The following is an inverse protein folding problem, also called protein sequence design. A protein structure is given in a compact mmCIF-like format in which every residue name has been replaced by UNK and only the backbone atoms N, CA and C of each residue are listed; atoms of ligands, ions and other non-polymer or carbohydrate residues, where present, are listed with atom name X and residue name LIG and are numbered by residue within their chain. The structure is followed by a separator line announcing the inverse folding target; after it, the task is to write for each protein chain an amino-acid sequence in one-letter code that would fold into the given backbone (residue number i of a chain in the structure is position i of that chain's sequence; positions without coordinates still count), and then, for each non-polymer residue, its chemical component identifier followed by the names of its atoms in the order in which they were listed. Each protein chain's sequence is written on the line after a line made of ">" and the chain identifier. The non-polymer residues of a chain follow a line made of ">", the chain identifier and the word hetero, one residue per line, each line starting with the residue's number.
data_IF_760297808502
#
_entry.id   IF_760297808502
#
_cell.length_a   1.000
_cell.length_b   1.000
_cell.length_c   1.000
_cell.angle_alpha   90.00
_cell.angle_beta   90.00
_cell.angle_gamma   90.00
#
_symmetry.space_group_name_H-M   'P 1'
#
loop_
_entity.id
_entity.type
_entity.pdbx_description
1 polymer ?
#
# COMPACT_ATOMS: atom_id res chain seq x y z
N UNK A 1 14.42 -12.89 -21.26
CA UNK A 1 14.32 -12.78 -19.92
C UNK A 1 13.20 -11.54 -19.97
N UNK A 2 11.91 -11.90 -19.31
CA UNK A 2 10.84 -10.93 -19.04
C UNK A 2 10.71 -10.89 -17.41
N UNK A 3 10.51 -9.71 -16.65
CA UNK A 3 10.36 -9.58 -15.38
C UNK A 3 9.36 -10.34 -14.70
N UNK A 4 8.20 -10.41 -15.66
CA UNK A 4 7.36 -11.38 -14.85
C UNK A 4 8.51 -12.73 -14.95
N UNK A 5 9.24 -13.06 -15.34
CA UNK A 5 9.33 -14.76 -15.45
C UNK A 5 10.88 -14.61 -13.82
N UNK A 6 10.78 -13.49 -13.12
CA UNK A 6 12.10 -13.65 -12.10
C UNK A 6 11.39 -12.63 -10.79
N UNK A 7 10.16 -12.20 -11.05
CA UNK A 7 9.15 -11.55 -9.95
C UNK A 7 7.85 -11.71 -10.13
N UNK A 8 7.24 -11.81 -8.67
CA UNK A 8 5.85 -11.70 -8.12
C UNK A 8 5.42 -10.47 -8.34
N UNK A 9 4.67 -10.51 -9.08
CA UNK A 9 3.67 -9.02 -9.25
C UNK A 9 1.98 -8.74 -8.93
N UNK A 10 2.20 -7.80 -7.95
CA UNK A 10 1.04 -7.74 -7.39
C UNK A 10 0.57 -6.40 -7.45
N UNK A 11 -1.06 -6.02 -7.52
CA UNK A 11 -1.36 -4.64 -7.84
C UNK A 11 -1.70 -4.07 -6.13
N UNK A 12 -1.63 -2.42 -6.58
CA UNK A 12 -2.06 -2.19 -5.11
C UNK A 12 -3.51 -2.21 -4.51
N UNK A 13 -3.72 -2.03 -3.52
CA UNK A 13 -5.01 -1.95 -3.11
C UNK A 13 -5.94 -1.08 -2.92
N UNK A 14 -7.36 -1.46 -3.60
CA UNK A 14 -8.60 -0.28 -3.87
C UNK A 14 -9.21 -0.17 -2.29
N UNK A 15 -8.30 1.10 -1.87
CA UNK A 15 -8.79 1.62 -0.48
C UNK A 15 -10.42 0.77 -0.13
N UNK A 16 -11.36 1.60 -0.79
CA UNK A 16 -12.56 1.95 -0.33
C UNK A 16 -13.37 0.47 -0.19
N UNK A 17 -12.74 -0.81 -0.76
CA UNK A 17 -13.58 -2.21 -0.41
C UNK A 17 -13.04 -2.80 0.91
N UNK A 18 -11.81 -2.29 1.45
CA UNK A 18 -11.25 -2.59 2.45
C UNK A 18 -11.16 -1.44 3.61
N UNK A 19 -12.00 -0.45 3.28
CA UNK A 19 -11.79 1.08 4.80
C UNK A 19 -12.81 0.38 5.63
N UNK A 20 -12.41 0.56 6.50
CA UNK A 20 -13.15 0.68 8.02
C UNK A 20 -14.77 2.40 7.91
N UNK A 21 -15.30 1.98 8.42
CA UNK A 21 -16.95 2.84 8.20
C UNK A 21 -17.62 2.44 9.11
N UNK A 22 -18.58 3.53 9.46
CA UNK A 22 -19.45 3.68 10.77
C UNK A 22 -20.47 2.13 10.77
N UNK A 23 -20.77 2.03 9.79
CA UNK A 23 -21.43 0.40 9.45
C UNK A 23 -20.73 -1.00 9.87
N UNK A 24 -19.53 -0.83 10.14
CA UNK A 24 -18.62 -2.00 10.54
C UNK A 24 -18.36 -2.09 12.22
N UNK A 25 -18.66 -0.67 12.44
CA UNK A 25 -18.50 -0.44 14.32
C UNK A 25 -19.94 -0.98 14.86
N UNK A 26 -21.31 -0.31 13.93
CA UNK A 26 -22.31 -1.39 14.47
C UNK A 26 -22.94 -2.74 14.37
N UNK A 27 -22.12 -3.73 13.27
CA UNK A 27 -21.99 -4.89 13.36
C UNK A 27 -20.76 -5.72 14.01
N UNK A 28 -20.20 -4.84 14.80
CA UNK A 28 -19.22 -5.65 15.75
C UNK A 28 -17.76 -6.06 15.07
N UNK A 29 -17.61 -4.89 13.58
CA UNK A 29 -16.37 -5.66 13.09
C UNK A 29 -14.99 -5.05 13.75
N UNK A 30 -14.14 -5.59 13.98
CA UNK A 30 -12.66 -5.06 13.97
C UNK A 30 -12.30 -3.87 13.14
N UNK A 31 -11.07 -3.13 13.42
CA UNK A 31 -10.59 -2.03 13.38
C UNK A 31 -9.30 -2.12 13.09
N UNK A 32 -8.49 -2.67 12.06
CA UNK A 32 -6.84 -2.59 11.81
C UNK A 32 -6.36 -1.40 11.21
N UNK A 33 -5.40 -1.47 11.81
CA UNK A 33 -4.84 0.20 11.47
C UNK A 33 -3.42 0.17 10.92
N UNK A 34 -3.24 0.69 9.80
CA UNK A 34 -2.01 0.62 9.08
C UNK A 34 -1.32 1.70 8.36
N UNK A 35 -0.07 1.89 8.68
CA UNK A 35 0.40 3.16 7.37
C UNK A 35 0.38 3.06 5.94
N UNK A 36 -0.35 4.36 5.53
CA UNK A 36 -0.78 3.60 3.61
C UNK A 36 0.46 4.69 3.42
N UNK A 37 1.15 3.46 2.65
CA UNK A 37 2.10 4.02 1.48
C UNK A 37 1.42 4.49 0.45
N UNK A 38 1.12 5.88 -0.23
CA UNK A 38 0.68 6.51 -1.22
C UNK A 38 1.24 7.38 -2.00
N UNK A 39 0.68 7.75 -3.58
CA UNK A 39 1.45 8.30 -4.41
C UNK A 39 2.15 9.73 -3.38
N UNK A 40 1.57 10.22 -2.71
CA UNK A 40 1.98 11.56 -1.97
C UNK A 40 3.18 11.19 -1.51
N UNK A 41 3.15 10.54 -0.23
CA UNK A 41 4.45 9.46 0.76
C UNK A 41 5.26 9.70 -0.16
N UNK A 42 6.00 9.40 -1.59
CA UNK A 42 6.67 9.41 -2.38
C UNK A 42 7.05 10.48 -3.12
N UNK A 43 8.60 10.98 -2.98
CA UNK A 43 8.96 11.97 -3.85
C UNK A 43 9.06 11.55 -5.22
N UNK A 44 9.42 12.95 -6.25
CA UNK A 44 9.74 12.48 -7.62
C UNK A 44 10.85 11.76 -7.91
N UNK A 45 11.78 11.55 -6.52
CA UNK A 45 12.86 10.72 -6.54
C UNK A 45 12.94 8.94 -6.35
N UNK A 46 11.43 8.92 -5.97
CA UNK A 46 11.02 7.64 -5.47
C UNK A 46 11.31 7.27 -4.14
N UNK A 47 11.70 8.15 -3.31
CA UNK A 47 12.31 8.69 -1.72
C UNK A 47 10.79 8.19 -0.69
N UNK A 48 10.84 7.68 0.31
CA UNK A 48 9.55 7.90 0.97
C UNK A 48 9.27 8.73 1.99
N UNK A 49 8.55 9.29 2.21
CA UNK A 49 8.17 10.47 2.79
C UNK A 49 7.86 9.91 3.96
N UNK A 50 8.18 9.86 5.51
CA UNK A 50 7.68 8.77 6.38
C UNK A 50 6.31 10.29 7.23
N UNK A 51 6.66 10.98 7.19
CA UNK A 51 6.11 11.93 7.79
C UNK A 51 4.60 12.58 7.18
N UNK A 52 4.60 11.94 5.28
CA UNK A 52 3.33 11.85 4.75
C UNK A 52 2.61 10.70 4.56
N UNK A 53 2.99 9.85 5.10
CA UNK A 53 2.39 7.98 5.73
C UNK A 53 1.22 8.49 6.46
N UNK A 54 -0.24 8.32 5.63
CA UNK A 54 -1.49 8.32 5.93
C UNK A 54 -2.04 7.22 6.93
N UNK A 55 -3.15 7.24 7.54
CA UNK A 55 -3.26 6.41 8.65
C UNK A 55 -5.24 5.63 7.59
N UNK A 56 -4.55 4.65 7.37
CA UNK A 56 -5.41 3.43 6.74
C UNK A 56 -6.06 2.55 7.68
N UNK A 57 -7.75 2.59 7.88
CA UNK A 57 -8.09 2.11 8.84
C UNK A 57 -8.70 1.19 8.01
N UNK A 58 -8.96 -0.27 7.80
CA UNK A 58 -9.57 -1.42 7.39
C UNK A 58 -10.48 -1.93 8.50
N UNK A 59 -11.80 -2.74 7.91
CA UNK A 59 -12.66 -3.64 8.48
C UNK A 59 -12.49 -4.96 8.68
N UNK A 60 -10.67 -5.66 8.10
CA UNK A 60 -10.87 -7.27 8.20
C UNK A 60 -9.13 -6.95 8.33
N UNK A 61 -8.27 -8.02 8.80
CA UNK A 61 -7.40 -7.96 8.56
C UNK A 61 -6.63 -8.11 6.77
N UNK A 62 -5.65 -7.21 6.55
CA UNK A 62 -5.43 -7.39 5.25
C UNK A 62 -4.35 -7.94 4.68
N UNK A 63 -4.86 -9.25 4.05
CA UNK A 63 -3.46 -10.12 3.16
C UNK A 63 -2.08 -9.75 2.92
N UNK A 64 -1.00 -10.53 3.01
CA UNK A 64 0.01 -9.95 3.42
C UNK A 64 0.42 -9.53 1.58
N UNK A 65 -0.22 -9.78 0.70
CA UNK A 65 0.02 -9.68 -0.40
C UNK A 65 -0.09 -8.01 -1.24
N UNK A 66 -1.22 -6.98 0.39
CA UNK A 66 -1.32 -5.89 0.26
C UNK A 66 -0.58 -5.21 1.35
N UNK A 67 0.56 -6.27 1.97
CA UNK A 67 1.51 -5.38 2.72
C UNK A 67 3.02 -4.94 2.19
N UNK A 68 3.40 -3.97 2.40
CA UNK A 68 5.08 -3.33 1.67
C UNK A 68 5.74 -4.34 2.53
N UNK A 69 6.99 -5.17 2.26
CA UNK A 69 8.09 -6.06 3.10
C UNK A 69 9.40 -5.13 2.24
N UNK A 70 10.38 -5.59 3.10
CA UNK A 70 11.54 -5.33 3.02
C UNK A 70 11.75 -5.96 1.88
N UNK A 71 12.65 -5.72 1.01
CA UNK A 71 12.81 -6.31 -0.32
C UNK A 71 12.42 -6.30 -1.15
N UNK A 72 10.97 -5.50 -1.20
CA UNK A 72 9.91 -5.55 -2.21
C UNK A 72 10.57 -4.14 -3.16
N UNK A 73 9.92 -3.94 -4.51
CA UNK A 73 10.15 -2.98 -5.75
C UNK A 73 8.80 -2.16 -5.83
N UNK A 74 8.21 -1.20 -5.29
CA UNK A 74 7.38 -0.47 -5.65
C UNK A 74 7.46 0.57 -7.23
N UNK A 75 6.46 0.09 -7.77
CA UNK A 75 6.73 1.11 -9.51
C UNK A 75 5.91 1.69 -9.03
N UNK A 76 6.27 3.57 -9.58
CA UNK A 76 4.92 3.68 -10.27
C UNK A 76 4.82 3.76 -12.17
N UNK A 77 3.59 3.60 -12.09
CA UNK A 77 3.28 3.37 -13.58
C UNK A 77 2.90 4.61 -14.92
N UNK A 78 3.08 6.06 -14.07
CA UNK A 78 2.60 7.13 -14.42
C UNK A 78 3.89 8.33 -13.79
N UNK A 79 3.90 9.20 -14.63
CA UNK A 79 5.00 10.34 -14.44
C UNK A 79 5.20 11.17 -12.72
N UNK A 80 6.33 11.16 -12.22
CA UNK A 80 7.69 10.69 -12.84
C UNK A 80 8.01 9.30 -13.03
N UNK A 81 7.50 8.40 -13.03
CA UNK A 81 7.72 7.14 -12.98
C UNK A 81 9.19 6.22 -12.67
N UNK A 82 8.38 6.42 -10.83
CA UNK A 82 9.80 6.47 -9.86
C UNK A 82 9.87 4.72 -9.47
N UNK A 83 11.01 4.28 -8.88
CA UNK A 83 10.93 2.93 -8.68
C UNK A 83 11.63 3.06 -6.74
N UNK A 84 10.69 2.80 -6.21
CA UNK A 84 10.81 2.91 -4.66
C UNK A 84 11.37 1.39 -3.53
N UNK A 85 12.43 1.48 -3.21
CA UNK A 85 13.14 0.17 -2.31
C UNK A 85 12.29 0.24 -1.49
N UNK A 86 11.74 -0.64 -1.31
CA UNK A 86 11.77 -1.16 0.54
C UNK A 86 12.83 -1.73 1.39
N UNK A 87 13.15 -0.45 2.26
CA UNK A 87 14.12 -1.35 2.91
C UNK A 87 13.92 -1.40 4.63
#
# INVERSE_FOLDING_TARGET
>A
MKLKDVVSMNAGLVLTRKRYQDKHAIKGYEKYTYPLLNLHSIDDYGNIIQEELETFESFEDLDSQYLTQEGMLLVRVNYPYTCTYIS
#
